data_IF_337637792678
#
_entry.id   IF_337637792678
#
_cell.length_a   1.000
_cell.length_b   1.000
_cell.length_c   1.000
_cell.angle_alpha   90.00
_cell.angle_beta   90.00
_cell.angle_gamma   90.00
#
_symmetry.space_group_name_H-M   'P 1'
#
loop_
_entity.id
_entity.type
_entity.pdbx_description
1 polymer ?
#
# COMPACT_ATOMS: atom_id res chain seq x y z
N UNK A 1 -15.20 -1.10 13.23
CA UNK A 1 -16.14 -1.82 12.39
C UNK A 1 -15.21 -3.45 12.56
N UNK A 2 -15.87 -4.53 12.31
CA UNK A 2 -15.37 -5.37 11.81
C UNK A 2 -15.92 -5.92 10.28
N UNK A 3 -15.21 -6.28 9.16
CA UNK A 3 -15.42 -6.64 7.82
C UNK A 3 -14.85 -8.05 7.98
N UNK A 4 -15.42 -8.43 6.88
CA UNK A 4 -14.99 -9.90 6.01
C UNK A 4 -14.46 -9.41 4.92
N UNK A 5 -13.46 -10.01 4.37
CA UNK A 5 -12.96 -10.05 2.78
C UNK A 5 -12.69 -10.91 2.58
N UNK A 6 -12.43 -11.22 1.05
CA UNK A 6 -11.77 -12.27 0.37
C UNK A 6 -11.10 -11.94 -0.66
N UNK A 7 -9.75 -12.97 -0.89
CA UNK A 7 -8.83 -12.51 -1.28
C UNK A 7 -9.09 -12.36 -2.81
N UNK A 8 -8.44 -11.56 -3.83
CA UNK A 8 -8.50 -11.55 -4.91
C UNK A 8 -7.35 -11.79 -5.41
N UNK A 9 -6.16 -11.36 -5.64
CA UNK A 9 -5.20 -11.80 -6.22
C UNK A 9 -3.98 -11.72 -5.25
N UNK A 10 -2.89 -12.61 -5.36
CA UNK A 10 -1.58 -12.53 -5.10
C UNK A 10 -1.01 -11.52 -5.49
N UNK A 11 0.15 -11.04 -4.89
CA UNK A 11 1.21 -10.21 -5.64
C UNK A 11 2.09 -11.15 -6.01
N UNK A 12 2.86 -10.80 -7.38
CA UNK A 12 4.02 -11.47 -7.69
C UNK A 12 5.25 -10.94 -7.48
N UNK A 13 5.22 -9.99 -7.14
CA UNK A 13 6.52 -9.08 -6.47
C UNK A 13 6.13 -8.68 -4.89
N UNK A 14 7.62 -9.46 -4.30
CA UNK A 14 7.88 -8.81 -2.81
C UNK A 14 8.23 -7.28 -3.10
N UNK A 15 7.47 -6.49 -2.30
CA UNK A 15 7.38 -4.60 -2.44
C UNK A 15 7.35 -4.76 -0.96
N UNK A 16 8.82 -4.23 -0.15
CA UNK A 16 9.18 -4.27 1.20
C UNK A 16 8.51 -2.30 1.79
N UNK A 17 8.32 -2.35 3.17
CA UNK A 17 8.18 -1.13 3.41
C UNK A 17 9.15 -0.27 3.33
N UNK A 18 10.46 -0.36 3.19
CA UNK A 18 11.74 -0.07 2.83
C UNK A 18 11.42 0.96 1.18
N UNK A 19 11.61 -0.36 0.16
CA UNK A 19 10.79 0.04 -0.85
C UNK A 19 10.08 1.37 -1.06
N UNK A 20 8.80 1.42 -0.39
CA UNK A 20 7.91 2.48 -0.43
C UNK A 20 8.38 3.76 0.23
N UNK A 21 9.21 3.22 1.65
CA UNK A 21 9.77 5.03 1.79
C UNK A 21 11.09 5.49 0.87
N UNK A 22 11.76 4.82 0.41
CA UNK A 22 12.82 4.90 -0.71
C UNK A 22 11.95 6.08 -1.68
N UNK A 23 10.30 5.78 -2.34
CA UNK A 23 9.85 6.82 -3.43
C UNK A 23 9.11 7.70 -2.52
N UNK A 24 9.78 9.00 -2.96
CA UNK A 24 9.36 10.44 -2.40
C UNK A 24 7.90 10.75 -3.23
N UNK A 25 7.01 9.70 -3.86
CA UNK A 25 5.77 9.75 -4.34
C UNK A 25 4.68 9.15 -2.94
N UNK A 26 5.41 8.60 -2.43
CA UNK A 26 4.59 8.27 -1.19
C UNK A 26 4.99 9.18 0.61
N UNK A 27 5.65 10.12 0.41
CA UNK A 27 5.93 10.79 1.42
C UNK A 27 4.94 11.38 2.36
N UNK A 28 3.99 11.72 1.59
CA UNK A 28 2.51 11.88 2.47
C UNK A 28 1.31 10.90 2.66
N UNK A 29 1.75 9.78 2.13
CA UNK A 29 1.21 8.42 2.30
C UNK A 29 1.04 8.16 4.23
N UNK A 30 -0.33 8.23 3.92
CA UNK A 30 -0.60 7.64 5.75
C UNK A 30 0.39 6.76 6.29
N UNK A 31 0.62 5.17 5.61
CA UNK A 31 1.31 4.22 5.48
C UNK A 31 2.82 4.68 6.05
N UNK A 32 3.55 5.56 5.84
CA UNK A 32 4.81 6.72 6.32
C UNK A 32 4.19 7.39 7.22
N UNK A 33 3.60 7.91 7.34
CA UNK A 33 3.69 9.44 8.55
C UNK A 33 2.50 8.45 9.55
N UNK A 34 1.64 7.95 10.11
CA UNK A 34 1.46 7.21 10.76
C UNK A 34 1.61 5.65 11.66
N UNK A 35 2.40 5.62 11.68
CA UNK A 35 2.73 4.09 12.49
C UNK A 35 2.25 3.43 13.11
N UNK A 36 0.98 4.10 13.74
CA UNK A 36 0.07 3.40 14.50
C UNK A 36 -1.40 3.13 13.43
N UNK A 37 -1.88 3.75 12.36
CA UNK A 37 -2.37 3.51 11.77
C UNK A 37 -2.95 2.14 10.80
N UNK A 38 -3.96 1.20 11.25
CA UNK A 38 -4.03 -0.15 10.95
C UNK A 38 -4.42 -0.37 9.90
N UNK A 39 -5.33 0.77 9.60
CA UNK A 39 -6.70 0.42 8.07
C UNK A 39 -6.20 1.90 7.85
N UNK A 40 -6.61 2.51 6.56
CA UNK A 40 -6.95 3.91 6.30
C UNK A 40 -7.22 3.93 4.91
N UNK A 41 -7.93 4.66 3.95
CA UNK A 41 -8.16 5.04 2.63
C UNK A 41 -6.67 4.82 1.94
N UNK A 42 -6.68 4.36 0.77
CA UNK A 42 -5.60 4.66 -0.39
C UNK A 42 -6.15 5.68 -1.35
N UNK A 43 -5.76 6.25 -2.03
CA UNK A 43 -5.37 7.31 -2.87
C UNK A 43 -5.62 6.78 -3.98
N UNK A 44 -6.20 6.71 -5.20
CA UNK A 44 -6.32 5.94 -6.42
C UNK A 44 -5.27 5.82 -7.35
N UNK A 45 -4.91 7.13 -7.08
CA UNK A 45 -3.18 6.97 -8.02
C UNK A 45 -1.91 6.46 -7.17
N UNK A 46 -2.04 6.41 -5.89
CA UNK A 46 -0.72 5.75 -5.44
C UNK A 46 -1.54 3.85 -5.26
N UNK A 47 -2.73 3.53 -5.39
CA UNK A 47 -3.04 2.41 -5.13
C UNK A 47 -2.33 1.41 -6.66
N UNK A 48 -3.17 1.96 -7.66
CA UNK A 48 -2.03 1.84 -9.36
C UNK A 48 -0.90 1.66 -9.10
N UNK A 49 -0.30 2.74 -8.59
CA UNK A 49 1.21 2.82 -8.51
C UNK A 49 1.66 1.30 -7.52
N UNK A 50 0.99 1.02 -6.26
CA UNK A 50 1.62 0.07 -5.59
C UNK A 50 1.30 -1.67 -6.05
N UNK A 51 0.07 -1.07 -6.71
CA UNK A 51 -0.53 -2.85 -7.87
C UNK A 51 0.93 -3.03 -8.78
N UNK A 52 1.18 -1.67 -9.67
CA UNK A 52 2.48 -2.21 -10.78
C UNK A 52 3.76 -2.34 -9.61
N UNK A 53 4.37 -1.72 -9.00
CA UNK A 53 4.94 -1.98 -8.18
C UNK A 53 5.33 -3.95 -7.48
N UNK A 54 4.24 -4.36 -7.21
CA UNK A 54 3.70 -5.50 -6.70
C UNK A 54 3.29 -6.42 -7.45
N UNK A 55 3.80 -6.06 -8.93
CA UNK A 55 3.27 -6.80 -10.18
C UNK A 55 2.17 -7.63 -10.37
N UNK A 56 0.96 -6.57 -9.69
CA UNK A 56 -0.45 -6.79 -9.84
C UNK A 56 -0.90 -5.74 -11.21
#
# INVERSE_FOLDING_TARGET
PLFDIEPIAPATKILTLADIKADDRFQDFDLVRLSRLSAMPVPPKLDKLLRKMAGL
#
